data_IF_423435003781
#
_entry.id   IF_423435003781
#
_cell.length_a   1.000
_cell.length_b   1.000
_cell.length_c   1.000
_cell.angle_alpha   90.00
_cell.angle_beta   90.00
_cell.angle_gamma   90.00
#
_symmetry.space_group_name_H-M   'P 1'
#
loop_
_entity.id
_entity.type
_entity.pdbx_description
1 polymer ?
#
# COMPACT_ATOMS: atom_id res chain seq x y z
N UNK A 1 15.81 -22.03 11.83
CA UNK A 1 14.77 -21.45 13.08
C UNK A 1 14.36 -20.23 12.51
N UNK A 2 12.74 -20.33 12.46
CA UNK A 2 12.52 -18.54 11.95
C UNK A 2 11.40 -17.74 13.17
N UNK A 3 11.48 -16.33 13.20
CA UNK A 3 10.62 -16.14 13.70
C UNK A 3 10.11 -14.90 13.23
N UNK A 4 8.54 -15.10 13.04
CA UNK A 4 7.87 -14.59 12.41
C UNK A 4 7.26 -13.21 13.09
N UNK A 5 6.87 -12.70 12.20
CA UNK A 5 6.14 -11.20 12.62
C UNK A 5 4.54 -11.37 13.41
N UNK A 6 3.92 -11.47 14.13
CA UNK A 6 2.46 -11.13 14.61
C UNK A 6 1.45 -10.73 12.98
N UNK A 7 0.80 -11.66 12.73
CA UNK A 7 0.09 -11.04 11.52
C UNK A 7 -1.40 -11.38 12.10
N UNK A 8 -2.64 -9.96 11.71
CA UNK A 8 -3.43 -9.81 11.80
C UNK A 8 -4.74 -10.73 11.08
N UNK A 9 -4.15 -11.64 9.72
CA UNK A 9 -4.72 -12.66 9.11
C UNK A 9 -5.51 -13.53 10.25
N UNK A 10 -4.16 -13.79 11.14
CA UNK A 10 -4.57 -15.10 11.75
C UNK A 10 -5.03 -14.69 13.27
N UNK A 11 -5.19 -13.37 13.60
CA UNK A 11 -5.79 -13.14 14.96
C UNK A 11 -6.86 -11.87 14.90
N UNK A 12 -7.26 -11.89 13.78
CA UNK A 12 -8.57 -10.39 13.43
C UNK A 12 -9.76 -11.71 14.23
N UNK A 13 -10.76 -11.18 14.97
CA UNK A 13 -12.34 -12.10 14.74
C UNK A 13 -13.01 -11.42 14.24
N UNK A 14 -13.00 -10.22 13.71
CA UNK A 14 -13.97 -9.66 12.38
C UNK A 14 -13.46 -9.04 11.61
N UNK A 15 -14.17 -9.45 10.11
CA UNK A 15 -13.87 -8.45 8.95
C UNK A 15 -14.82 -7.38 8.60
N UNK A 16 -15.47 -7.10 9.14
CA UNK A 16 -16.10 -5.77 9.40
C UNK A 16 -15.17 -4.93 10.09
N UNK A 17 -14.61 -5.31 11.24
CA UNK A 17 -13.36 -4.21 12.22
C UNK A 17 -12.33 -4.31 11.26
N UNK A 18 -11.57 -5.11 10.77
CA UNK A 18 -10.50 -5.49 10.38
C UNK A 18 -10.42 -5.69 8.47
N UNK A 19 -11.00 -5.45 8.07
CA UNK A 19 -11.32 -5.75 6.52
C UNK A 19 -10.61 -5.98 6.06
N UNK A 20 -9.12 -5.17 5.81
CA UNK A 20 -7.86 -5.84 4.89
C UNK A 20 -6.74 -6.70 5.75
N UNK A 21 -6.80 -6.21 7.49
CA UNK A 21 -5.75 -6.77 7.88
C UNK A 21 -6.19 -8.04 7.63
N UNK A 22 -7.22 -8.53 8.20
CA UNK A 22 -7.71 -9.78 8.38
C UNK A 22 -7.79 -10.80 7.26
N UNK A 23 -7.29 -10.47 5.98
CA UNK A 23 -7.53 -11.52 4.72
C UNK A 23 -6.06 -10.97 3.85
N UNK A 24 -5.63 -9.37 4.23
CA UNK A 24 -4.26 -9.68 3.37
C UNK A 24 -3.36 -9.17 4.06
N UNK A 25 -2.79 -9.68 5.44
CA UNK A 25 -1.76 -9.41 6.19
C UNK A 25 -0.68 -10.00 5.62
N UNK A 26 0.34 -9.60 5.74
CA UNK A 26 1.65 -10.99 5.90
C UNK A 26 2.46 -11.57 7.15
N UNK A 27 3.28 -12.06 6.39
CA UNK A 27 3.86 -12.99 7.66
C UNK A 27 5.41 -12.77 7.36
N UNK A 28 5.85 -11.84 7.74
CA UNK A 28 7.59 -11.48 7.68
C UNK A 28 8.03 -12.13 8.22
N UNK A 29 9.26 -12.47 7.77
CA UNK A 29 9.75 -13.40 9.39
C UNK A 29 11.31 -13.34 9.00
N UNK A 30 11.85 -13.45 10.06
CA UNK A 30 13.77 -13.42 10.34
C UNK A 30 13.56 -14.87 10.17
N UNK A 31 14.89 -15.64 9.13
CA UNK A 31 15.07 -16.49 9.31
C UNK A 31 17.08 -17.00 9.46
N UNK A 32 17.27 -17.81 11.07
CA UNK A 32 18.12 -18.14 11.03
C UNK A 32 18.84 -19.33 10.50
N UNK A 33 19.74 -19.46 9.71
CA UNK A 33 20.47 -20.66 9.05
C UNK A 33 21.62 -20.70 10.00
N UNK A 34 21.10 -21.90 10.82
CA UNK A 34 22.42 -22.21 11.61
C UNK A 34 22.72 -23.95 11.32
N UNK A 35 23.81 -23.98 10.64
CA UNK A 35 24.72 -25.25 10.17
C UNK A 35 23.46 -25.84 9.33
N UNK A 36 22.91 -25.19 8.24
CA UNK A 36 21.84 -25.75 7.16
C UNK A 36 22.61 -26.41 6.10
N UNK A 37 22.83 -27.42 5.78
CA UNK A 37 23.16 -28.23 4.71
C UNK A 37 22.52 -27.72 3.43
N UNK A 38 23.29 -27.08 2.46
CA UNK A 38 23.15 -26.76 1.24
C UNK A 38 23.14 -27.98 0.09
N UNK A 39 22.63 -28.65 -0.64
CA UNK A 39 23.17 -29.36 -1.55
C UNK A 39 23.81 -28.91 -2.71
N UNK A 40 24.90 -29.24 -3.42
CA UNK A 40 25.36 -28.54 -4.36
C UNK A 40 24.32 -28.08 -5.93
N UNK A 41 23.42 -28.69 -6.46
CA UNK A 41 22.14 -29.00 -7.51
C UNK A 41 21.95 -27.24 -6.85
N UNK A 42 22.20 -26.88 -5.71
CA UNK A 42 21.73 -25.85 -5.21
C UNK A 42 22.24 -24.54 -5.17
N UNK A 43 23.56 -24.62 -5.16
CA UNK A 43 24.40 -23.82 -5.11
C UNK A 43 24.81 -23.16 -6.54
N UNK A 44 24.40 -21.87 -6.92
CA UNK A 44 24.64 -21.35 -8.54
C UNK A 44 25.19 -20.45 -8.75
N UNK A 45 26.43 -19.79 -7.36
CA UNK A 45 27.11 -19.12 -7.82
C UNK A 45 28.23 -19.58 -6.19
N UNK A 46 29.73 -19.91 -6.73
CA UNK A 46 30.57 -20.46 -5.58
C UNK A 46 31.80 -19.50 -5.40
N UNK A 47 32.04 -18.83 -4.59
CA UNK A 47 32.78 -18.47 -4.40
C UNK A 47 33.79 -17.39 -5.35
N UNK A 48 32.65 -16.81 -6.24
CA UNK A 48 32.55 -15.69 -7.13
C UNK A 48 32.03 -14.73 -6.99
N UNK A 49 33.12 -14.09 -6.55
CA UNK A 49 31.99 -12.20 -5.51
C UNK A 49 31.61 -11.39 -7.13
N UNK A 50 32.21 -11.61 -8.17
CA UNK A 50 32.23 -10.50 -9.46
C UNK A 50 30.73 -11.18 -9.82
N UNK A 51 30.22 -12.34 -10.32
CA UNK A 51 29.58 -13.15 -10.72
C UNK A 51 28.13 -12.48 -9.88
N UNK A 52 28.41 -13.00 -8.09
CA UNK A 52 27.44 -12.77 -7.48
C UNK A 52 27.04 -11.24 -7.26
N UNK A 53 27.67 -10.23 -7.68
CA UNK A 53 27.83 -8.51 -7.87
C UNK A 53 26.42 -7.87 -9.18
N UNK A 54 27.23 -8.91 -10.30
CA UNK A 54 26.96 -8.86 -11.68
C UNK A 54 25.37 -9.68 -11.92
N UNK A 55 24.96 -10.24 -10.80
CA UNK A 55 23.74 -11.37 -10.94
C UNK A 55 22.31 -10.28 -11.09
N UNK A 56 22.11 -9.00 -10.77
CA UNK A 56 20.68 -8.58 -10.23
C UNK A 56 21.24 -7.14 -11.19
N UNK A 57 22.39 -7.14 -11.85
CA UNK A 57 22.01 -6.07 -13.14
C UNK A 57 21.79 -6.62 -14.39
N UNK A 58 22.73 -8.34 -14.82
CA UNK A 58 23.29 -8.42 -15.95
C UNK A 58 22.10 -9.23 -16.28
N UNK A 59 20.99 -9.65 -15.21
CA UNK A 59 20.29 -10.59 -15.91
C UNK A 59 18.37 -9.19 -16.07
N UNK A 60 18.93 -8.45 -15.75
CA UNK A 60 17.37 -7.56 -15.91
C UNK A 60 16.49 -7.87 -14.87
N UNK A 61 17.12 -8.33 -13.67
CA UNK A 61 16.80 -8.58 -12.16
C UNK A 61 16.06 -7.32 -11.74
N UNK A 62 17.24 -6.36 -11.38
CA UNK A 62 16.87 -4.90 -11.32
C UNK A 62 15.57 -3.83 -11.88
N UNK A 63 15.45 -4.28 -13.55
CA UNK A 63 14.77 -4.02 -13.90
C UNK A 63 12.97 -4.31 -13.86
N UNK A 64 13.23 -5.73 -13.63
CA UNK A 64 11.62 -6.36 -13.52
C UNK A 64 11.19 -5.95 -12.33
N UNK A 65 12.20 -6.17 -11.17
CA UNK A 65 11.90 -6.39 -9.68
C UNK A 65 10.99 -4.68 -9.54
N UNK A 66 11.84 -3.27 -10.09
CA UNK A 66 11.21 -2.10 -9.96
C UNK A 66 10.12 -2.19 -11.04
N UNK A 67 10.09 -2.48 -11.89
CA UNK A 67 8.76 -2.27 -12.87
C UNK A 67 7.79 -2.81 -12.75
N UNK A 68 7.74 -4.31 -11.81
CA UNK A 68 6.36 -5.01 -10.95
C UNK A 68 6.51 -4.21 -9.89
N UNK A 69 7.55 -3.39 -8.90
CA UNK A 69 6.84 -2.29 -7.44
C UNK A 69 5.76 -1.10 -8.21
N UNK A 70 5.77 -0.72 -9.20
CA UNK A 70 5.76 0.13 -9.67
C UNK A 70 3.99 0.15 -10.37
N UNK A 71 4.11 -1.34 -10.98
CA UNK A 71 2.46 -2.01 -11.16
C UNK A 71 1.71 -1.99 -10.15
N UNK A 72 2.11 -2.54 -8.81
CA UNK A 72 2.00 -2.70 -8.01
C UNK A 72 1.34 -1.33 -6.96
N UNK A 73 1.91 -0.31 -7.26
CA UNK A 73 1.55 0.81 -6.40
C UNK A 73 0.35 1.71 -7.28
N UNK A 74 0.73 1.27 -8.60
CA UNK A 74 -0.28 1.62 -9.40
C UNK A 74 -1.85 1.35 -9.08
N UNK A 75 -1.84 0.12 -8.87
CA UNK A 75 -2.76 -0.51 -8.13
C UNK A 75 -3.55 0.28 -7.30
N UNK A 76 -2.19 0.21 -6.10
CA UNK A 76 -2.87 0.37 -4.59
C UNK A 76 -3.39 1.85 -4.89
N UNK A 77 -2.73 2.94 -5.82
CA UNK A 77 -3.10 4.24 -5.91
C UNK A 77 -4.61 5.05 -5.93
N UNK A 78 -4.68 3.82 -6.96
CA UNK A 78 -6.35 3.67 -8.06
C UNK A 78 -6.91 2.86 -6.83
N UNK A 79 -6.82 2.26 -6.28
CA UNK A 79 -8.14 2.08 -4.90
C UNK A 79 -8.00 2.93 -4.00
N UNK A 80 -6.62 3.38 -3.52
CA UNK A 80 -6.92 4.48 -2.36
C UNK A 80 -7.90 5.59 -2.87
N UNK A 81 -7.26 6.32 -4.24
CA UNK A 81 -8.32 7.32 -4.20
C UNK A 81 -9.86 7.14 -4.30
N UNK A 82 -10.10 6.02 -4.65
CA UNK A 82 -11.35 5.73 -4.49
C UNK A 82 -12.21 5.61 -3.06
N UNK A 83 -11.12 5.35 -2.57
CA UNK A 83 -11.10 5.39 -0.50
C UNK A 83 -11.65 6.48 -0.21
N UNK A 84 -10.38 7.17 -0.53
CA UNK A 84 -10.45 8.78 -0.31
C UNK A 84 -11.57 9.70 -0.64
N UNK A 85 -12.05 9.20 -2.08
CA UNK A 85 -13.48 10.12 -2.44
C UNK A 85 -14.96 9.54 -2.07
N UNK A 86 -14.81 8.67 -1.46
CA UNK A 86 -15.94 7.66 -0.69
C UNK A 86 -15.82 8.34 1.01
N UNK A 87 -14.43 8.37 1.34
CA UNK A 87 -14.47 9.28 2.51
C UNK A 87 -15.57 10.30 2.54
N UNK A 88 -15.45 11.25 1.80
CA UNK A 88 -15.63 12.46 1.52
C UNK A 88 -17.09 12.53 1.29
N UNK A 89 -17.46 11.26 0.24
CA UNK A 89 -19.34 11.47 -0.07
C UNK A 89 -19.48 10.94 1.64
N UNK A 90 -19.04 10.05 2.16
CA UNK A 90 -20.02 9.95 3.24
C UNK A 90 -19.91 10.70 4.34
N UNK A 91 -18.96 11.39 4.63
CA UNK A 91 -18.87 12.46 5.83
C UNK A 91 -19.23 14.20 4.77
N UNK A 92 -19.67 14.02 4.39
CA UNK A 92 -20.82 15.29 3.32
C UNK A 92 -19.59 16.80 2.78
N UNK A 93 -18.79 16.25 2.60
CA UNK A 93 -17.80 17.37 2.52
C UNK A 93 -17.22 17.54 0.87
N UNK A 94 -17.55 16.38 0.15
CA UNK A 94 -17.01 16.64 -1.63
C UNK A 94 -17.22 17.52 -2.15
N UNK A 95 -18.36 18.25 -1.85
CA UNK A 95 -18.39 19.60 -2.82
C UNK A 95 -17.49 20.68 -1.92
N UNK A 96 -17.20 20.44 -0.77
CA UNK A 96 -16.07 21.77 -0.25
C UNK A 96 -15.16 22.27 -1.54
N UNK A 97 -14.54 23.13 -1.95
CA UNK A 97 -13.68 23.64 -3.03
C UNK A 97 -12.42 23.36 -2.72
N UNK A 98 -11.86 23.26 -1.21
CA UNK A 98 -10.65 23.20 -0.65
C UNK A 98 -10.25 21.30 -0.92
N UNK A 99 -11.67 20.72 -0.39
CA UNK A 99 -11.63 19.03 -0.40
C UNK A 99 -11.71 18.60 -1.86
N UNK A 100 -12.27 19.62 -2.48
CA UNK A 100 -12.43 18.96 -4.07
C UNK A 100 -11.00 19.22 -4.71
N UNK A 101 -10.30 20.07 -4.75
CA UNK A 101 -8.82 20.48 -5.17
C UNK A 101 -7.92 19.38 -4.45
N UNK A 102 -8.09 19.21 -3.14
CA UNK A 102 -6.89 17.83 -2.83
C UNK A 102 -7.34 16.74 -3.26
N UNK A 103 -9.15 16.58 -3.58
CA UNK A 103 -8.96 15.05 -4.22
C UNK A 103 -8.71 15.04 -6.09
N UNK A 104 -8.60 16.16 -6.56
CA UNK A 104 -8.35 16.27 -7.41
C UNK A 104 -6.55 16.54 -7.74
N UNK A 105 -5.84 17.22 -7.06
CA UNK A 105 -4.33 16.42 -6.91
C UNK A 105 -4.06 15.31 -6.58
N UNK A 106 -4.68 14.49 -5.69
CA UNK A 106 -4.71 13.06 -5.48
C UNK A 106 -4.87 11.82 -6.90
N UNK A 107 -5.60 12.64 -7.31
CA UNK A 107 -6.41 11.76 -8.54
C UNK A 107 -5.28 12.12 -9.29
N UNK A 108 -4.33 13.01 -9.71
CA UNK A 108 -3.26 13.59 -10.71
C UNK A 108 -2.16 12.49 -10.35
N UNK A 109 -1.60 12.77 -8.70
CA UNK A 109 -0.54 11.87 -8.53
C UNK A 109 -0.97 10.43 -8.94
N UNK A 110 -1.87 9.51 -8.65
CA UNK A 110 -2.64 8.21 -9.48
C UNK A 110 -2.07 8.04 -10.71
N UNK A 111 -2.48 9.29 -11.71
CA UNK A 111 -2.09 8.97 -13.10
C UNK A 111 -0.68 9.66 -13.25
N UNK A 112 -0.15 10.55 -12.58
CA UNK A 112 0.88 10.01 -12.84
C UNK A 112 1.87 8.75 -12.44
N UNK A 113 1.86 8.40 -11.80
CA UNK A 113 2.25 6.98 -11.89
C UNK A 113 1.79 5.93 -12.65
N UNK A 114 0.36 5.88 -13.26
CA UNK A 114 -0.09 5.05 -14.40
C UNK A 114 0.62 5.36 -15.61
N UNK A 115 1.07 6.41 -15.62
CA UNK A 115 1.75 7.58 -16.82
C UNK A 115 2.91 7.22 -17.11
N UNK A 116 3.50 7.35 -15.71
CA UNK A 116 4.92 6.19 -15.83
C UNK A 116 5.20 4.68 -16.04
N UNK A 117 4.27 3.98 -15.74
CA UNK A 117 4.04 2.11 -15.78
C UNK A 117 3.61 2.21 -17.43
N UNK A 118 2.93 3.26 -17.74
CA UNK A 118 2.24 2.94 -19.55
C UNK A 118 3.62 3.31 -20.40
N UNK A 119 4.98 4.77 -19.93
CA UNK A 119 5.52 5.03 -20.53
C UNK A 119 7.00 4.11 -20.42
N UNK A 120 6.98 3.21 -19.38
CA UNK A 120 8.39 2.02 -18.93
C UNK A 120 7.85 0.76 -20.31
N UNK A 121 6.80 0.62 -20.46
CA UNK A 121 5.95 -0.07 -20.98
C UNK A 121 6.84 0.28 -22.49
N UNK A 122 5.74 1.48 -22.86
CA UNK A 122 6.03 2.11 -24.33
C UNK A 122 7.15 2.50 -24.90
N UNK A 123 7.97 2.62 -23.15
CA UNK A 123 9.49 3.22 -24.26
C UNK A 123 10.37 1.90 -24.33
N UNK A 124 9.95 0.99 -23.66
CA UNK A 124 11.04 -0.51 -23.25
C UNK A 124 11.54 -0.83 -24.50
N UNK A 125 12.51 -2.14 -24.51
CA UNK A 125 13.47 -2.33 -25.83
C UNK A 125 13.92 -4.02 -25.55
N UNK A 126 13.72 -4.82 -26.48
CA UNK A 126 14.71 -6.06 -26.60
C UNK A 126 15.52 -6.27 -26.37
N UNK A 127 16.50 -6.92 -25.31
CA UNK A 127 17.41 -7.11 -25.00
C UNK A 127 17.80 -8.58 -24.36
N UNK A 128 18.51 -9.26 -25.29
CA UNK A 128 18.79 -10.95 -25.32
C UNK A 128 17.70 -12.07 -25.29
N UNK A 129 16.49 -10.87 -26.08
CA UNK A 129 16.17 -11.71 -26.73
C UNK A 129 13.97 -11.66 -25.57
N UNK A 130 14.44 -10.80 -24.19
CA UNK A 130 13.25 -10.47 -23.48
C UNK A 130 13.07 -8.43 -23.43
N UNK A 131 11.33 -8.54 -23.69
CA UNK A 131 11.30 -7.11 -23.49
C UNK A 131 11.39 -6.75 -22.48
N UNK A 132 12.27 -5.07 -21.91
CA UNK A 132 12.62 -4.81 -20.85
C UNK A 132 12.07 -3.09 -20.92
N UNK A 133 11.41 -2.65 -19.53
CA UNK A 133 10.80 -1.57 -19.31
C UNK A 133 11.86 -0.53 -19.81
N UNK A 134 11.62 0.59 -20.54
CA UNK A 134 12.27 1.77 -20.06
C UNK A 134 12.95 2.18 -18.60
N UNK A 135 14.40 2.08 -19.20
CA UNK A 135 15.39 2.12 -17.61
C UNK A 135 14.90 3.53 -17.09
N UNK A 136 15.00 4.88 -17.73
CA UNK A 136 14.86 6.26 -17.25
C UNK A 136 14.04 6.51 -16.23
N UNK A 137 12.73 5.88 -17.12
CA UNK A 137 11.09 6.17 -16.58
C UNK A 137 11.28 5.23 -15.16
N UNK A 138 11.53 3.90 -15.06
CA UNK A 138 11.87 3.05 -14.26
C UNK A 138 12.72 3.60 -13.09
N UNK A 139 13.74 4.46 -13.13
CA UNK A 139 14.29 4.88 -12.26
C UNK A 139 13.90 6.25 -11.56
N UNK A 140 12.87 7.31 -12.96
CA UNK A 140 12.20 8.36 -12.12
C UNK A 140 10.73 7.86 -11.56
N UNK A 141 10.10 6.51 -11.81
CA UNK A 141 9.47 6.27 -11.28
C UNK A 141 9.61 6.07 -9.66
N UNK A 142 10.96 5.07 -9.58
CA UNK A 142 11.14 4.68 -7.86
C UNK A 142 11.42 6.09 -7.47
N UNK A 143 12.00 6.98 -7.94
CA UNK A 143 12.91 8.30 -6.60
C UNK A 143 11.54 8.95 -6.46
N UNK A 144 10.33 8.99 -7.58
CA UNK A 144 9.18 10.06 -7.12
C UNK A 144 8.43 9.25 -6.32
N UNK A 145 7.98 8.41 -6.48
CA UNK A 145 6.78 7.54 -6.16
C UNK A 145 7.43 7.06 -4.51
N UNK A 146 8.42 6.85 -4.14
CA UNK A 146 8.80 6.73 -2.57
C UNK A 146 8.67 8.11 -1.44
N UNK A 147 8.58 9.14 -2.05
CA UNK A 147 7.90 10.40 -1.61
C UNK A 147 6.46 10.35 -1.55
N UNK A 148 6.36 10.56 -3.15
CA UNK A 148 4.80 10.56 -3.60
C UNK A 148 3.85 9.77 -2.37
N UNK A 149 3.98 8.40 -1.99
CA UNK A 149 3.36 7.76 -1.25
C UNK A 149 2.61 7.97 0.18
N UNK A 150 3.65 8.41 1.31
CA UNK A 150 3.23 8.97 2.67
C UNK A 150 3.01 10.39 2.36
N UNK A 151 2.65 10.94 1.09
CA UNK A 151 2.42 12.52 1.32
C UNK A 151 0.76 12.32 0.74
N UNK A 152 0.33 11.32 -0.02
CA UNK A 152 -0.80 10.94 -0.51
C UNK A 152 -1.11 10.22 0.46
N UNK A 153 -0.96 9.27 1.45
CA UNK A 153 -1.79 8.89 2.78
C UNK A 153 -1.97 10.02 3.70
N UNK A 154 -0.71 10.77 3.79
CA UNK A 154 -0.95 12.34 4.69
C UNK A 154 -2.42 12.95 4.27
N UNK A 155 -2.58 13.16 2.85
CA UNK A 155 -3.77 13.79 2.32
C UNK A 155 -4.85 13.20 2.34
N UNK A 156 -4.73 11.44 2.55
CA UNK A 156 -5.83 10.56 2.92
C UNK A 156 -6.35 11.12 4.54
N UNK A 157 -5.34 11.27 4.96
CA UNK A 157 -5.80 11.38 6.60
C UNK A 157 -6.32 12.75 7.05
N UNK A 158 -6.09 13.64 6.21
CA UNK A 158 -6.02 14.96 6.12
C UNK A 158 -7.99 15.20 6.03
N UNK A 159 -7.94 14.67 4.62
CA UNK A 159 -9.39 14.87 4.18
C UNK A 159 -10.31 13.57 5.55
N UNK A 160 -10.05 12.53 5.62
CA UNK A 160 -10.60 11.81 6.72
C UNK A 160 -11.00 12.43 8.05
N UNK A 161 -9.95 13.69 8.38
CA UNK A 161 -10.30 14.36 9.83
C UNK A 161 -10.12 13.57 10.99
N UNK A 162 -10.04 14.18 11.66
CA UNK A 162 -10.56 13.19 13.42
C UNK A 162 -11.29 12.27 13.52
N UNK A 163 -12.34 12.35 12.70
CA UNK A 163 -13.68 11.35 13.07
C UNK A 163 -13.07 9.84 12.60
N UNK A 164 -11.93 9.45 11.76
CA UNK A 164 -11.99 8.56 11.05
C UNK A 164 -11.06 7.49 12.86
N UNK A 165 -10.60 8.00 13.94
CA UNK A 165 -10.17 7.42 14.93
C UNK A 165 -11.91 7.84 16.45
N UNK A 166 -12.36 8.40 15.65
CA UNK A 166 -13.67 8.32 16.66
C UNK A 166 -15.09 6.93 15.99
N UNK A 167 -14.45 6.11 15.86
CA UNK A 167 -15.33 4.71 15.53
C UNK A 167 -15.56 4.08 16.81
N UNK A 168 -16.76 3.21 16.67
CA UNK A 168 -16.97 2.00 17.28
C UNK A 168 -16.18 1.03 17.40
N UNK A 169 -15.58 0.90 18.64
CA UNK A 169 -13.90 -0.27 18.48
C UNK A 169 -14.75 -1.49 17.85
N UNK A 170 -15.68 -1.98 18.06
CA UNK A 170 -16.41 -3.25 17.63
C UNK A 170 -17.62 -3.37 16.68
N UNK A 171 -17.98 -4.20 16.14
CA UNK A 171 -19.26 -3.99 15.19
C UNK A 171 -20.44 -5.26 16.40
N UNK A 172 -19.47 -5.34 17.25
CA UNK A 172 -20.38 -5.89 18.36
C UNK A 172 -21.07 -4.51 19.48
N UNK A 173 -21.03 -3.47 19.40
CA UNK A 173 -21.20 -2.36 19.77
C UNK A 173 -22.81 -1.85 19.53
N UNK A 174 -23.12 -2.18 18.32
CA UNK A 174 -24.43 -2.22 17.53
C UNK A 174 -25.07 -3.20 18.14
N UNK A 175 -24.92 -4.70 18.63
CA UNK A 175 -25.32 -5.41 19.71
C UNK A 175 -26.25 -4.89 20.79
N UNK A 176 -25.41 -4.00 21.54
CA UNK A 176 -26.33 -3.27 22.70
C UNK A 176 -26.91 -2.04 22.19
N UNK A 177 -28.35 -2.07 22.23
CA UNK A 177 -29.57 -1.53 22.11
C UNK A 177 -29.12 0.49 22.94
N UNK A 178 -28.39 0.07 24.09
CA UNK A 178 -28.11 1.21 24.41
C UNK A 178 -27.34 2.12 23.71
N UNK A 179 -26.12 1.38 23.08
CA UNK A 179 -24.93 1.86 22.94
C UNK A 179 -25.42 1.81 21.66
N UNK A 180 -25.80 1.13 20.40
CA UNK A 180 -26.38 1.56 19.51
C UNK A 180 -26.90 2.79 18.84
N UNK A 181 -27.96 3.05 19.87
CA UNK A 181 -28.59 4.58 20.26
C UNK A 181 -28.14 5.50 19.72
N UNK A 182 -26.24 5.46 20.59
CA UNK A 182 -26.14 6.79 20.00
C UNK A 182 -24.67 6.59 19.20
N UNK A 183 -24.58 5.14 18.72
CA UNK A 183 -23.76 5.43 17.89
C UNK A 183 -24.93 5.98 16.03
N UNK A 184 -26.36 5.26 15.93
CA UNK A 184 -27.01 5.72 15.20
C UNK A 184 -27.20 7.49 15.10
N UNK A 185 -27.50 7.95 16.76
CA UNK A 185 -27.84 9.27 16.91
C UNK A 185 -26.02 10.63 16.55
N UNK A 186 -24.86 9.80 16.02
CA UNK A 186 -23.66 10.87 16.08
C UNK A 186 -22.65 10.46 14.94
N UNK A 187 -22.69 8.90 14.08
CA UNK A 187 -22.23 8.51 13.12
C UNK A 187 -23.40 8.58 11.63
N UNK A 188 -23.98 9.95 11.91
CA UNK A 188 -24.88 9.82 10.49
C UNK A 188 -23.57 10.68 9.72
N UNK A 189 -24.04 9.96 8.06
CA UNK A 189 -23.70 9.88 6.87
C UNK A 189 -24.46 10.70 5.66
N UNK A 190 -23.95 11.31 5.13
CA UNK A 190 -24.56 11.73 4.11
C UNK A 190 -25.26 11.19 2.34
N UNK A 191 -24.43 9.56 2.55
CA UNK A 191 -25.10 8.79 1.36
C UNK A 191 -25.18 7.84 2.03
N UNK A 192 -25.67 7.14 3.30
CA UNK A 192 -25.87 6.12 3.82
C UNK A 192 -26.52 6.22 5.62
N UNK A 193 -26.72 4.88 5.86
CA UNK A 193 -27.15 4.50 7.05
C UNK A 193 -25.77 5.02 8.13
N UNK A 194 -25.80 5.03 9.44
CA UNK A 194 -24.72 5.16 10.65
C UNK A 194 -24.18 3.86 10.53
N UNK A 195 -24.12 2.34 10.06
CA UNK A 195 -23.63 1.45 10.10
C UNK A 195 -22.95 1.29 9.14
N UNK A 196 -23.05 1.35 8.02
CA UNK A 196 -22.72 2.31 6.41
C UNK A 196 -21.40 2.33 6.93
N UNK A 197 -21.23 4.00 7.61
CA UNK A 197 -20.72 4.99 7.42
C UNK A 197 -19.88 4.17 8.08
N UNK A 198 -19.86 3.65 9.49
CA UNK A 198 -19.08 2.56 10.40
C UNK A 198 -17.99 1.64 9.79
N UNK A 199 -19.12 0.73 8.95
CA UNK A 199 -18.43 -0.45 8.16
C UNK A 199 -17.35 0.23 7.28
N UNK A 200 -17.72 1.14 6.57
CA UNK A 200 -16.91 2.07 5.28
C UNK A 200 -15.86 2.38 6.37
N UNK A 201 -15.49 3.49 7.16
CA UNK A 201 -14.56 4.20 7.97
C UNK A 201 -13.43 2.98 8.94
N UNK A 202 -14.13 1.79 9.20
CA UNK A 202 -13.31 0.71 9.54
C UNK A 202 -12.24 0.44 8.10
N UNK A 203 -12.65 0.22 6.93
CA UNK A 203 -11.95 -0.05 5.52
C UNK A 203 -10.93 1.35 5.71
N UNK A 204 -11.22 2.20 5.91
CA UNK A 204 -10.73 3.76 5.60
C UNK A 204 -9.52 3.53 6.56
N UNK A 205 -9.89 2.93 7.55
CA UNK A 205 -8.70 3.33 9.24
C UNK A 205 -7.82 2.22 8.82
N UNK A 206 -8.12 0.66 8.01
CA UNK A 206 -7.40 -0.47 7.82
C UNK A 206 -6.91 -0.26 6.80
N UNK A 207 -7.24 1.04 5.49
CA UNK A 207 -5.80 1.13 4.76
C UNK A 207 -5.47 2.43 4.88
N UNK A 208 -5.41 2.86 5.75
CA UNK A 208 -4.47 4.50 6.08
C UNK A 208 -3.95 4.93 7.29
N UNK A 209 -4.52 4.12 8.73
CA UNK A 209 -4.52 4.90 9.83
C UNK A 209 -3.96 3.35 10.72
N UNK A 210 -4.37 1.99 10.71
CA UNK A 210 -3.81 0.80 11.18
C UNK A 210 -2.47 0.35 11.25
N UNK A 211 -1.87 -0.26 12.06
CA UNK A 211 -0.60 -0.68 11.78
C UNK A 211 -0.19 -1.73 10.80
N UNK A 212 -1.19 -2.21 9.78
CA UNK A 212 -1.42 -3.13 8.62
C UNK A 212 -0.84 -1.67 7.89
N UNK A 213 -1.88 -0.44 7.81
CA UNK A 213 -1.37 0.86 6.97
C UNK A 213 -0.53 0.89 6.82
N UNK A 214 0.27 1.08 7.86
CA UNK A 214 1.38 1.65 8.42
C UNK A 214 2.67 0.89 7.99
N UNK A 215 2.66 -0.53 7.81
CA UNK A 215 3.55 -1.28 7.25
C UNK A 215 3.66 -1.01 5.82
N UNK A 216 2.24 -0.96 5.38
CA UNK A 216 2.26 -0.87 3.75
C UNK A 216 2.93 0.44 3.58
N UNK A 217 2.39 1.75 4.31
CA UNK A 217 3.25 3.06 4.35
C UNK A 217 4.50 3.12 4.13
N UNK A 218 5.47 2.27 5.35
CA UNK A 218 6.39 1.71 4.99
C UNK A 218 7.23 1.07 3.82
N UNK A 219 6.68 0.00 3.84
CA UNK A 219 6.80 -1.13 2.49
C UNK A 219 7.30 -0.41 1.10
N UNK A 220 6.27 0.97 0.91
CA UNK A 220 6.02 1.42 -0.57
C UNK A 220 7.38 2.81 -0.24
N UNK A 221 7.85 3.31 0.85
CA UNK A 221 9.00 3.93 1.11
C UNK A 221 10.20 3.10 0.60
N UNK A 222 10.08 1.90 0.93
CA UNK A 222 11.65 0.86 0.75
C UNK A 222 11.47 -0.55 0.00
N UNK A 223 10.44 -0.55 -0.68
CA UNK A 223 10.57 -2.20 -1.61
C UNK A 223 11.05 -1.93 -2.89
N UNK A 224 11.61 -0.67 -3.16
CA UNK A 224 11.90 -0.74 -4.41
C UNK A 224 13.29 0.09 -4.24
N UNK A 225 13.81 0.14 -3.12
CA UNK A 225 15.29 0.22 -1.99
C UNK A 225 15.38 1.42 -1.77
N UNK A 226 16.24 1.50 -0.77
CA UNK A 226 16.34 2.89 0.17
C UNK A 226 16.39 4.31 -0.62
N UNK A 227 15.78 5.42 -0.24
CA UNK A 227 16.03 6.98 -1.20
C UNK A 227 17.30 7.23 -1.04
N UNK A 228 17.84 7.19 -0.51
CA UNK A 228 19.61 7.26 -0.20
C UNK A 228 20.64 6.71 -1.78
N UNK A 229 20.10 4.88 -1.97
CA UNK A 229 20.68 4.37 -2.92
C UNK A 229 20.28 4.73 -3.94
N UNK A 230 18.82 5.09 -4.34
CA UNK A 230 18.19 5.31 -5.06
C UNK A 230 18.04 6.29 -6.26
N UNK A 231 18.68 7.48 -5.56
CA UNK A 231 18.91 9.04 -5.68
C UNK A 231 20.88 9.04 -5.97
N UNK A 232 21.48 8.11 -5.79
CA UNK A 232 22.61 8.05 -5.87
C UNK A 232 23.11 7.32 -6.78
#
# INVERSE_FOLDING_TARGET
KIMSRKSYEETATSTYDYPLSSRFDENDALIYCDDVKVPWERVFIYKDTDTARAQFQDTYAHYMQNYQSQIRLMIKMQFQIGVARRICETIGTLNMPSVSEKLGQMAAQAAMVEGLVYGMESGGGYYNGYYVPDRNLMYTAQVLTQQLYPEFITSMREIAGGGLIMLPSSVKDFENPEIARYIHATQNSAVGTSEEKVKFMKLAWDAIGSEFASRHTQYEMFYAGAQFVTRG
#
